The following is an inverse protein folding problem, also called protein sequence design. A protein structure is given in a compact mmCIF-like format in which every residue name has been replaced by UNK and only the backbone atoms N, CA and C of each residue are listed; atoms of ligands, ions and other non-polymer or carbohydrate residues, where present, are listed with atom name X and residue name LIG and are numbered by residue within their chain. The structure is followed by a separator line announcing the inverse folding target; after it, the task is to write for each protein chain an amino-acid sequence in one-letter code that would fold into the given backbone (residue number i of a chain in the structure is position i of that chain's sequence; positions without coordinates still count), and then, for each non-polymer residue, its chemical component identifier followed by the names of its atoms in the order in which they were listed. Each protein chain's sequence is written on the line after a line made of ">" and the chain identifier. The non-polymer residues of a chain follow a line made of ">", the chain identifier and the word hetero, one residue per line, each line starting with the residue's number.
data_IF_613577816589
#
_entry.id   IF_613577816589
#
_cell.length_a   1.000
_cell.length_b   1.000
_cell.length_c   1.000
_cell.angle_alpha   90.00
_cell.angle_beta   90.00
_cell.angle_gamma   90.00
#
_symmetry.space_group_name_H-M   'P 1'
#
loop_
_entity.id
_entity.type
_entity.pdbx_description
1 polymer ?
#
# COMPACT_ATOMS: atom_id res chain seq x y z
N UNK A 1 -6.85 15.70 -0.94
CA UNK A 1 -6.15 15.47 0.25
C UNK A 1 -5.13 14.64 0.10
N UNK A 2 -3.85 14.54 0.86
CA UNK A 2 -2.57 13.58 0.39
C UNK A 2 -2.77 12.47 1.51
N UNK A 3 -3.09 11.81 0.97
CA UNK A 3 -3.35 10.15 2.06
C UNK A 3 -2.01 9.34 2.36
N UNK A 4 -1.15 9.06 2.61
CA UNK A 4 -0.05 8.82 3.03
C UNK A 4 -0.66 7.42 3.61
N UNK A 5 -0.09 6.34 2.99
CA UNK A 5 -0.97 4.69 3.87
C UNK A 5 0.83 4.27 3.91
N UNK A 6 0.66 4.33 5.22
CA UNK A 6 2.34 3.55 5.91
C UNK A 6 1.67 2.36 6.70
N UNK A 7 2.52 1.42 6.09
CA UNK A 7 2.42 -0.33 6.86
C UNK A 7 3.34 -0.14 7.42
N UNK A 8 3.51 -0.32 9.39
CA UNK A 8 4.61 -0.44 9.96
C UNK A 8 4.43 -1.63 10.25
N UNK A 9 4.15 -2.78 10.37
CA UNK A 9 4.45 -3.99 10.54
C UNK A 9 5.01 -4.88 9.74
N UNK A 10 5.58 -4.83 8.63
CA UNK A 10 6.41 -5.31 7.67
C UNK A 10 8.05 -5.11 8.20
N UNK A 11 8.86 -5.30 9.63
CA UNK A 11 10.34 -5.73 9.35
C UNK A 11 11.17 -5.90 8.03
N UNK A 12 11.42 -5.33 7.20
CA UNK A 12 12.21 -5.01 6.00
C UNK A 12 13.17 -5.88 5.72
N UNK A 13 13.25 -7.27 5.42
CA UNK A 13 14.69 -7.57 4.76
C UNK A 13 14.72 -8.22 3.61
N UNK A 14 15.89 -8.42 2.83
CA UNK A 14 15.27 -8.87 1.30
C UNK A 14 14.60 -9.88 0.95
N UNK A 15 14.37 -11.01 2.13
CA UNK A 15 13.15 -12.19 2.05
C UNK A 15 11.82 -11.55 1.88
N UNK A 16 11.43 -10.31 2.71
CA UNK A 16 10.11 -9.63 3.46
C UNK A 16 10.18 -8.52 3.31
N UNK A 17 9.25 -8.42 2.15
CA UNK A 17 9.03 -6.93 1.88
C UNK A 17 7.57 -6.65 1.46
N UNK A 18 6.99 -5.24 1.47
CA UNK A 18 5.47 -5.00 0.41
C UNK A 18 6.12 -4.95 -1.28
N UNK A 19 5.03 -5.82 -1.59
CA UNK A 19 5.44 -5.78 -3.51
C UNK A 19 5.03 -4.64 -3.81
N UNK A 20 3.73 -4.48 -4.16
CA UNK A 20 2.64 -3.26 -4.16
C UNK A 20 1.76 -2.48 -2.99
N UNK A 21 1.38 -1.50 -3.33
CA UNK A 21 0.45 -0.88 -2.40
C UNK A 21 -0.85 -0.06 -3.16
N UNK A 22 -1.64 -0.54 -3.26
CA UNK A 22 -2.96 -0.18 -3.79
C UNK A 22 -3.91 1.06 -2.81
N UNK A 23 -4.20 1.83 -3.70
CA UNK A 23 -5.43 2.76 -3.20
C UNK A 23 -6.31 2.68 -4.11
N UNK A 24 -7.47 2.26 -3.66
CA UNK A 24 -9.20 2.32 -4.47
C UNK A 24 -9.71 3.11 -3.79
N UNK A 25 -10.52 3.78 -4.69
CA UNK A 25 -11.21 4.59 -4.87
C UNK A 25 -12.78 3.90 -5.66
N UNK A 26 -13.77 4.79 -4.91
CA UNK A 26 -14.72 4.22 -6.16
C UNK A 26 -14.86 3.69 -7.79
N UNK A 27 -13.65 4.57 -8.43
CA UNK A 27 -13.98 4.61 -10.16
C UNK A 27 -12.23 4.37 -10.61
N UNK A 28 -11.49 4.46 -9.67
CA UNK A 28 -10.11 4.18 -10.09
C UNK A 28 -9.30 3.32 -8.66
N UNK A 29 -8.24 2.82 -9.51
CA UNK A 29 -7.38 1.71 -8.80
C UNK A 29 -5.95 2.64 -8.84
N UNK A 30 -5.16 3.30 -7.93
CA UNK A 30 -4.15 3.07 -8.01
C UNK A 30 -3.08 2.28 -7.09
N UNK A 31 -1.94 1.82 -7.99
CA UNK A 31 -0.66 0.46 -7.69
C UNK A 31 0.52 1.69 -7.64
N UNK A 32 1.56 1.55 -6.36
CA UNK A 32 2.43 1.64 -6.40
C UNK A 32 3.41 0.25 -6.07
N UNK A 33 4.20 0.16 -6.74
CA UNK A 33 4.86 -1.14 -6.80
C UNK A 33 6.47 -0.44 -5.98
N UNK A 34 6.93 -1.86 -4.59
CA UNK A 34 8.11 -1.29 -3.95
C UNK A 34 9.01 -2.18 -4.81
N UNK A 35 9.95 -2.16 -4.43
CA UNK A 35 11.32 -3.12 -4.85
C UNK A 35 11.71 -3.68 -3.23
N UNK A 36 12.82 -4.74 -2.92
CA UNK A 36 12.92 -5.01 -1.77
C UNK A 36 14.30 -3.97 -1.22
N UNK A 37 13.84 -3.23 0.25
CA UNK A 37 14.85 -2.24 0.65
C UNK A 37 14.06 -1.24 0.44
N UNK A 38 13.19 -0.93 -0.58
CA UNK A 38 11.88 0.34 -0.14
C UNK A 38 11.64 0.79 0.89
N UNK A 39 10.73 1.77 1.43
CA UNK A 39 10.40 1.94 2.62
C UNK A 39 9.33 1.47 2.05
N UNK A 40 7.87 0.77 3.12
CA UNK A 40 6.98 0.42 2.61
C UNK A 40 5.40 1.23 2.60
N UNK A 41 5.80 2.30 2.09
CA UNK A 41 4.91 3.61 1.87
C UNK A 41 4.64 4.04 0.86
N UNK A 42 3.42 4.53 0.24
CA UNK A 42 3.28 4.96 -0.82
C UNK A 42 2.58 6.27 -0.44
N UNK A 43 2.55 7.57 -1.54
CA UNK A 43 1.90 8.50 -1.42
C UNK A 43 1.16 8.50 -3.04
N UNK A 44 -0.47 8.91 -2.36
CA UNK A 44 -1.23 9.10 -3.45
C UNK A 44 -2.06 10.16 -3.58
N UNK A 45 -2.16 10.87 -4.52
CA UNK A 45 -2.83 12.24 -4.75
C UNK A 45 -4.70 12.14 -5.20
N UNK A 46 -5.56 12.22 -4.46
CA UNK A 46 -6.72 11.97 -4.46
C UNK A 46 -8.31 12.20 -4.28
N UNK A 47 -8.93 13.00 -4.78
CA UNK A 47 -10.18 13.98 -4.19
C UNK A 47 -11.28 12.88 -3.94
N UNK A 48 -11.04 11.45 -3.73
CA UNK A 48 -12.30 10.82 -3.50
C UNK A 48 -12.00 10.61 -1.86
N UNK A 49 -13.45 10.84 -1.53
CA UNK A 49 -14.09 10.58 -0.31
C UNK A 49 -14.06 9.20 0.31
N UNK A 50 -14.41 8.36 -0.60
CA UNK A 50 -13.97 6.85 0.15
C UNK A 50 -12.98 6.23 -0.67
N UNK A 51 -12.26 5.76 0.25
CA UNK A 51 -10.83 5.07 -0.03
C UNK A 51 -10.47 3.27 0.82
N UNK A 52 -10.21 2.49 0.20
CA UNK A 52 -9.71 1.37 0.62
C UNK A 52 -8.75 1.40 0.13
N UNK A 53 -7.31 0.93 1.45
CA UNK A 53 -6.27 0.94 1.09
C UNK A 53 -5.82 -0.48 1.12
N UNK A 54 -4.86 -1.05 0.73
CA UNK A 54 -4.26 -2.27 0.28
C UNK A 54 -2.56 -2.59 -0.28
N UNK A 55 -2.17 -3.73 0.64
CA UNK A 55 -0.91 -3.83 0.57
C UNK A 55 -0.67 -5.13 0.21
N UNK A 56 0.62 -5.72 -0.63
CA UNK A 56 0.39 -7.51 -0.45
C UNK A 56 1.88 -7.43 0.07
N UNK A 57 2.15 -7.96 1.03
CA UNK A 57 3.59 -8.93 1.43
C UNK A 57 3.82 -9.94 0.35
N UNK A 58 5.26 -10.03 0.19
CA UNK A 58 5.88 -11.33 -0.64
C UNK A 58 5.39 -12.84 0.42
N UNK A 59 5.33 -12.41 1.52
CA UNK A 59 5.16 -14.01 2.44
C UNK A 59 3.63 -14.03 3.60
N UNK A 60 3.41 -12.57 3.40
CA UNK A 60 1.60 -12.84 3.89
C UNK A 60 0.71 -12.57 3.60
N UNK A 61 0.89 -12.38 2.16
CA UNK A 61 -0.38 -12.23 1.35
C UNK A 61 -0.76 -10.49 1.32
N UNK A 62 -2.12 -10.69 0.65
CA UNK A 62 -3.23 -9.55 0.91
C UNK A 62 -3.70 -8.94 2.19
N UNK A 63 -2.88 -7.77 2.49
CA UNK A 63 -3.26 -7.16 3.68
C UNK A 63 -4.40 -6.02 3.25
N UNK A 64 -5.99 -5.69 3.30
CA UNK A 64 -6.98 -4.56 3.46
C UNK A 64 -7.33 -4.23 4.46
N UNK A 65 -7.09 -3.07 4.60
CA UNK A 65 -7.52 -2.01 5.32
C UNK A 65 -8.54 -1.62 5.33
N UNK A 66 -10.35 -0.77 5.49
CA UNK A 66 -11.49 -0.47 5.08
C UNK A 66 -11.55 0.70 5.89
N UNK A 67 -11.09 1.71 5.58
CA UNK A 67 -11.41 3.54 6.16
C UNK A 67 -12.85 4.10 5.69
#
# INVERSE_FOLDING_TARGET
>A
MFQCLIIDLCLLIDKHYIEWIELITENEVYTKFLNPGDKPEAIFQTDAEKITARAYCNLHGNWRNNN
#
